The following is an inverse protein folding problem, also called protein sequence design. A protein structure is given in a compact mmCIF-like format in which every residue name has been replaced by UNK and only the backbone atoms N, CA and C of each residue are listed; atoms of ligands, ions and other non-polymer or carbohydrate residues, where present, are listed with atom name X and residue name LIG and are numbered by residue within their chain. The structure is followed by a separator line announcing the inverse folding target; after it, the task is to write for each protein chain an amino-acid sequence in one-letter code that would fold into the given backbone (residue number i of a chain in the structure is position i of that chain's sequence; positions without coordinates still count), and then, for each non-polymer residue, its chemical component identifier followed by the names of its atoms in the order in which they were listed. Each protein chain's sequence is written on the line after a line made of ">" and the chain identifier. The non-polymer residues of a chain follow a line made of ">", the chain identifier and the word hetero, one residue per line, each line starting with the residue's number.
data_IF_323262171521
#
_entry.id   IF_323262171521
#
_cell.length_a   1.000
_cell.length_b   1.000
_cell.length_c   1.000
_cell.angle_alpha   90.00
_cell.angle_beta   90.00
_cell.angle_gamma   90.00
#
_symmetry.space_group_name_H-M   'P 1'
#
loop_
_entity.id
_entity.type
_entity.pdbx_description
1 polymer ?
#
# COMPACT_ATOMS: atom_id res chain seq x y z
N UNK A 1 21.23 14.12 22.67
CA UNK A 1 20.72 13.36 21.58
C UNK A 1 20.26 11.73 22.15
N UNK A 2 20.71 11.52 23.69
CA UNK A 2 20.65 10.12 23.58
C UNK A 2 20.02 10.75 24.93
N UNK A 3 19.79 11.80 25.62
CA UNK A 3 18.40 12.01 26.63
C UNK A 3 17.14 12.00 26.17
N UNK A 4 16.88 12.28 24.82
CA UNK A 4 15.94 12.70 23.93
C UNK A 4 15.45 10.96 23.76
N UNK A 5 16.09 9.92 23.40
CA UNK A 5 16.11 8.58 23.09
C UNK A 5 15.87 7.48 24.49
N UNK A 6 16.21 8.05 25.34
CA UNK A 6 16.22 7.44 26.64
C UNK A 6 14.59 7.82 27.38
N UNK A 7 14.62 9.17 27.04
CA UNK A 7 12.87 9.56 27.42
C UNK A 7 12.28 8.95 26.54
N UNK A 8 12.48 8.96 25.81
CA UNK A 8 11.48 7.98 24.75
C UNK A 8 10.91 6.62 25.10
N UNK A 9 11.99 6.03 25.41
CA UNK A 9 12.14 4.60 25.80
C UNK A 9 11.72 4.49 27.01
N UNK A 10 11.81 5.17 27.97
CA UNK A 10 10.90 5.17 29.55
C UNK A 10 9.65 5.43 29.15
N UNK A 11 9.26 6.50 28.48
CA UNK A 11 8.05 6.60 28.13
C UNK A 11 7.27 5.77 27.33
N UNK A 12 8.00 4.43 27.10
CA UNK A 12 7.67 3.50 26.15
C UNK A 12 7.55 2.10 27.43
N UNK A 13 8.02 2.30 28.35
CA UNK A 13 8.30 0.90 29.42
C UNK A 13 6.34 1.15 30.13
N UNK A 14 6.01 -0.03 30.28
CA UNK A 14 4.48 -0.03 30.68
C UNK A 14 4.61 0.02 32.23
N UNK A 15 3.90 1.74 32.60
CA UNK A 15 4.04 1.31 33.96
C UNK A 15 2.91 0.68 34.48
N UNK A 16 3.29 0.00 35.76
CA UNK A 16 2.43 -0.92 36.50
C UNK A 16 1.50 0.16 36.70
N UNK A 17 0.04 0.06 36.34
CA UNK A 17 -1.18 0.67 37.20
C UNK A 17 -1.75 1.95 36.77
N UNK A 18 -0.41 1.54 35.20
CA UNK A 18 -1.19 2.81 34.51
C UNK A 18 -2.76 2.71 33.70
N UNK A 19 -3.94 3.90 33.66
CA UNK A 19 -4.79 3.33 32.85
C UNK A 19 -5.52 4.41 32.03
N UNK A 20 -6.15 4.09 30.66
CA UNK A 20 -6.57 4.79 30.18
C UNK A 20 -7.24 6.24 31.09
N UNK A 21 -6.81 7.56 31.32
CA UNK A 21 -7.53 8.19 31.71
C UNK A 21 -8.35 9.45 30.95
N UNK A 22 -8.21 9.24 29.65
CA UNK A 22 -8.95 10.05 28.50
C UNK A 22 -9.90 9.21 28.09
N UNK A 23 -11.26 9.46 27.47
CA UNK A 23 -11.97 8.54 27.14
C UNK A 23 -11.23 8.79 25.32
N UNK A 24 -11.87 7.39 24.46
CA UNK A 24 -11.45 7.50 23.36
C UNK A 24 -11.81 9.00 22.36
N UNK A 25 -13.59 9.35 23.12
CA UNK A 25 -14.28 10.42 22.27
C UNK A 25 -13.44 11.52 22.32
N UNK A 26 -13.54 11.79 23.60
CA UNK A 26 -11.96 13.50 24.04
C UNK A 26 -10.95 13.23 22.66
N UNK A 27 -10.68 12.00 22.88
CA UNK A 27 -8.97 11.65 22.08
C UNK A 27 -9.30 12.02 20.76
N UNK A 28 -10.80 11.53 19.93
CA UNK A 28 -10.63 11.93 18.73
C UNK A 28 -11.13 13.21 18.19
N UNK A 29 -12.43 13.97 19.27
CA UNK A 29 -12.51 15.03 19.16
C UNK A 29 -11.49 16.06 19.52
N UNK A 30 -10.28 15.35 20.22
CA UNK A 30 -9.27 16.89 20.12
C UNK A 30 -8.33 16.49 18.31
N UNK A 31 -8.16 15.21 17.91
CA UNK A 31 -7.68 14.75 16.82
C UNK A 31 -8.41 15.47 15.17
N UNK A 32 -10.03 15.65 15.46
CA UNK A 32 -10.37 16.16 14.33
C UNK A 32 -10.68 18.02 14.90
N UNK A 33 -10.15 18.26 15.57
CA UNK A 33 -10.01 19.97 16.02
C UNK A 33 -11.73 20.39 16.24
N UNK A 34 -12.49 19.17 16.66
CA UNK A 34 -13.83 20.09 17.01
C UNK A 34 -13.74 20.20 18.79
N UNK A 35 -12.79 19.51 19.59
CA UNK A 35 -12.26 19.97 20.90
C UNK A 35 -10.90 20.21 21.30
N UNK A 36 -10.37 21.59 21.42
CA UNK A 36 -9.16 21.28 22.13
C UNK A 36 -9.01 20.70 23.37
N UNK A 37 -7.77 19.93 23.77
CA UNK A 37 -7.82 19.49 25.19
C UNK A 37 -8.00 20.29 26.12
N UNK A 38 -8.37 20.67 27.31
CA UNK A 38 -8.56 21.53 28.45
C UNK A 38 -7.12 21.23 28.97
N UNK A 39 -6.65 22.01 29.60
CA UNK A 39 -5.14 22.14 30.18
C UNK A 39 -4.88 20.44 31.34
N UNK A 40 -5.80 20.30 31.96
CA UNK A 40 -6.42 19.22 33.07
C UNK A 40 -5.82 18.17 32.10
N UNK A 41 -6.48 17.80 31.22
CA UNK A 41 -6.54 16.84 29.85
C UNK A 41 -5.36 16.69 29.35
N UNK A 42 -4.68 17.59 29.39
CA UNK A 42 -3.35 17.60 28.53
C UNK A 42 -2.06 17.59 29.69
N UNK A 43 -2.76 17.68 30.92
CA UNK A 43 -1.81 17.42 31.94
C UNK A 43 -2.00 15.79 32.32
N UNK A 44 -3.00 15.31 31.99
CA UNK A 44 -3.75 13.84 32.20
C UNK A 44 -2.89 12.75 31.05
N UNK A 45 -2.96 13.63 30.21
CA UNK A 45 -2.69 13.12 28.51
C UNK A 45 -1.04 12.80 28.71
N UNK A 46 -0.23 13.65 29.22
CA UNK A 46 1.21 13.99 29.46
C UNK A 46 1.89 12.75 30.67
N UNK A 47 0.57 12.80 31.79
CA UNK A 47 1.09 11.63 32.95
C UNK A 47 0.83 10.38 32.64
N UNK A 48 0.02 10.06 31.50
CA UNK A 48 -0.18 8.87 31.26
C UNK A 48 0.38 7.97 29.84
N UNK A 49 1.72 7.38 30.03
CA UNK A 49 2.14 6.73 28.87
C UNK A 49 0.90 5.86 27.86
N UNK A 50 0.09 5.18 28.69
CA UNK A 50 -0.83 4.47 27.65
C UNK A 50 -1.76 5.63 27.32
N UNK A 51 -2.33 6.48 28.21
CA UNK A 51 -2.99 7.65 27.27
C UNK A 51 -2.49 7.88 25.93
N UNK A 52 -1.13 8.42 25.69
CA UNK A 52 -0.73 9.14 24.66
C UNK A 52 -0.47 7.86 23.50
N UNK A 53 0.02 6.62 24.29
CA UNK A 53 -0.34 5.80 22.74
C UNK A 53 -1.03 5.03 22.44
N UNK A 54 -2.55 5.35 22.98
CA UNK A 54 -3.80 5.43 22.45
C UNK A 54 -4.31 6.37 21.56
N UNK A 55 -3.75 7.60 22.29
CA UNK A 55 -3.55 9.21 21.39
C UNK A 55 -3.20 8.43 19.85
N UNK A 56 -1.69 8.32 19.55
CA UNK A 56 -0.80 8.25 18.44
C UNK A 56 -1.68 6.76 17.90
N UNK A 57 -2.06 6.13 18.01
CA UNK A 57 -2.85 5.04 17.90
C UNK A 57 -4.05 5.47 17.31
N UNK A 58 -4.97 6.04 17.77
CA UNK A 58 -6.24 6.95 17.06
C UNK A 58 -5.69 7.83 16.01
N UNK A 59 -4.86 8.86 15.93
CA UNK A 59 -4.26 9.39 15.27
C UNK A 59 -3.60 8.78 13.72
N UNK A 60 -2.98 7.69 14.45
CA UNK A 60 -2.62 7.19 13.09
C UNK A 60 -3.74 5.83 12.14
N UNK A 61 -5.00 5.73 12.95
CA UNK A 61 -6.21 5.08 12.65
C UNK A 61 -6.78 6.34 11.79
N UNK A 62 -7.08 7.42 11.84
CA UNK A 62 -7.52 9.10 11.54
C UNK A 62 -6.60 9.19 9.95
N UNK A 63 -5.49 9.00 9.95
CA UNK A 63 -5.09 9.29 8.76
C UNK A 63 -4.89 8.18 7.41
N UNK A 64 -4.92 7.11 8.37
CA UNK A 64 -5.85 5.73 7.02
C UNK A 64 -6.49 6.08 6.93
N UNK A 65 -7.79 6.91 7.23
CA UNK A 65 -8.91 7.02 6.94
C UNK A 65 -9.55 8.18 5.97
N UNK A 66 -8.57 8.89 6.18
CA UNK A 66 -8.53 10.38 5.65
C UNK A 66 -7.27 10.26 4.35
N UNK A 67 -6.74 9.17 4.27
CA UNK A 67 -5.57 8.91 3.35
C UNK A 67 -6.53 8.64 1.53
N UNK A 68 -6.12 9.19 0.50
CA UNK A 68 -6.66 9.08 -0.33
C UNK A 68 -6.50 7.34 -1.07
N UNK A 69 -7.38 6.39 -1.04
CA UNK A 69 -7.81 5.20 -1.29
C UNK A 69 -6.97 5.12 -2.98
N UNK A 70 -5.95 4.43 -2.62
CA UNK A 70 -5.06 3.91 -4.09
C UNK A 70 -6.29 3.23 -4.75
N UNK A 71 -6.93 4.03 -5.94
CA UNK A 71 -7.79 3.76 -6.89
C UNK A 71 -6.81 2.42 -8.30
N UNK A 72 -5.93 2.54 -8.42
CA UNK A 72 -5.40 1.78 -9.84
C UNK A 72 -4.13 2.83 -10.38
N UNK A 73 -3.22 2.50 -10.54
CA UNK A 73 -1.80 2.91 -11.46
C UNK A 73 -2.17 2.72 -13.28
N UNK A 74 -1.66 3.17 -14.17
CA UNK A 74 -1.49 3.04 -15.84
C UNK A 74 0.04 3.11 -15.81
N UNK A 75 0.08 2.26 -16.62
CA UNK A 75 1.41 2.36 -17.49
C UNK A 75 1.56 1.71 -19.12
N UNK A 76 2.72 1.94 -19.63
CA UNK A 76 2.89 1.88 -20.90
C UNK A 76 3.93 1.08 -21.54
N UNK A 77 3.75 0.53 -22.38
CA UNK A 77 4.74 -0.36 -23.33
C UNK A 77 5.65 0.83 -24.07
N UNK A 78 7.09 1.39 -23.34
CA UNK A 78 7.63 1.96 -24.29
C UNK A 78 8.64 1.04 -24.92
N UNK A 79 8.80 1.48 -26.68
CA UNK A 79 9.59 0.50 -27.35
C UNK A 79 11.33 0.94 -26.73
N UNK A 80 11.78 -0.19 -26.08
CA UNK A 80 13.01 -0.16 -25.77
C UNK A 80 13.59 0.13 -27.51
N UNK A 81 14.39 1.02 -28.08
CA UNK A 81 15.14 1.09 -29.19
C UNK A 81 15.93 -0.81 -29.72
N UNK A 82 15.92 -1.90 -29.17
CA UNK A 82 16.08 -3.06 -29.38
C UNK A 82 15.42 -4.15 -30.33
N UNK A 83 14.35 -3.58 -29.91
CA UNK A 83 13.31 -4.99 -30.63
C UNK A 83 13.44 -6.25 -29.90
N UNK A 84 13.93 -6.04 -27.78
CA UNK A 84 14.04 -7.01 -27.59
C UNK A 84 12.58 -7.47 -26.84
N UNK A 85 11.89 -8.02 -26.30
CA UNK A 85 10.38 -8.81 -25.24
C UNK A 85 10.79 -7.60 -24.25
N UNK A 86 10.06 -6.88 -23.66
CA UNK A 86 9.84 -6.17 -22.29
C UNK A 86 9.61 -6.99 -21.64
N UNK A 87 10.94 -6.80 -20.88
CA UNK A 87 11.15 -7.58 -19.57
C UNK A 87 11.04 -6.91 -18.74
N UNK A 88 10.24 -6.02 -18.34
CA UNK A 88 9.88 -5.00 -17.43
C UNK A 88 9.27 -4.29 -17.95
N UNK A 89 8.04 -3.66 -17.15
CA UNK A 89 6.98 -2.83 -17.40
C UNK A 89 6.86 -2.11 -16.23
N UNK A 90 6.93 -0.54 -16.27
CA UNK A 90 6.65 0.30 -15.13
C UNK A 90 5.09 1.14 -15.36
N UNK A 91 4.52 1.17 -13.87
CA UNK A 91 3.17 2.17 -13.94
C UNK A 91 4.06 3.71 -14.01
N UNK A 92 3.37 4.73 -14.56
CA UNK A 92 3.47 6.11 -14.39
C UNK A 92 3.64 6.78 -13.38
N UNK A 93 3.16 6.55 -12.24
CA UNK A 93 3.24 6.35 -10.88
C UNK A 93 4.47 5.97 -9.98
N UNK A 94 5.39 4.95 -10.79
CA UNK A 94 6.76 4.31 -10.51
C UNK A 94 6.43 3.55 -9.59
N UNK A 95 5.25 3.02 -8.66
CA UNK A 95 4.67 2.43 -8.09
C UNK A 95 4.39 0.76 -8.06
N UNK A 96 4.68 0.44 -9.61
CA UNK A 96 4.53 -0.86 -10.06
C UNK A 96 5.40 -1.24 -11.45
N UNK A 97 5.74 -2.48 -10.84
CA UNK A 97 6.64 -3.14 -12.16
C UNK A 97 6.12 -4.49 -12.33
N UNK A 98 5.50 -4.27 -13.76
CA UNK A 98 5.30 -5.75 -14.38
C UNK A 98 6.05 -6.51 -15.26
N UNK A 99 6.97 -7.59 -14.96
CA UNK A 99 7.83 -8.57 -15.33
C UNK A 99 6.89 -9.50 -15.97
N UNK A 100 7.85 -9.62 -16.98
CA UNK A 100 7.48 -10.71 -18.26
C UNK A 100 8.46 -12.20 -18.13
N UNK A 101 8.24 -13.13 -17.93
CA UNK A 101 9.61 -13.42 -17.85
C UNK A 101 9.17 -15.09 -18.72
N UNK A 102 10.46 -15.81 -19.46
CA UNK A 102 9.67 -17.15 -20.38
C UNK A 102 9.98 -18.19 -19.10
N UNK A 103 9.70 -19.07 -18.74
CA UNK A 103 9.25 -19.94 -17.97
C UNK A 103 9.20 -21.07 -18.66
N UNK A 104 10.63 -22.51 -18.72
CA UNK A 104 9.65 -23.85 -19.28
C UNK A 104 9.12 -23.86 -21.00
N UNK A 105 9.36 -22.67 -21.82
CA UNK A 105 8.86 -22.13 -23.30
C UNK A 105 7.24 -21.44 -22.66
N UNK A 106 6.76 -21.54 -21.99
CA UNK A 106 5.46 -20.40 -21.34
C UNK A 106 6.14 -18.92 -20.93
N UNK A 107 5.37 -18.35 -20.72
CA UNK A 107 5.51 -16.72 -20.29
C UNK A 107 4.70 -16.66 -18.81
N UNK A 108 5.29 -16.54 -17.56
CA UNK A 108 4.87 -15.67 -16.38
C UNK A 108 4.90 -14.24 -16.36
N UNK A 109 3.47 -14.01 -15.52
CA UNK A 109 3.39 -12.62 -15.37
C UNK A 109 3.60 -12.62 -13.77
N UNK A 110 4.64 -11.24 -13.49
CA UNK A 110 4.60 -11.32 -11.83
C UNK A 110 4.37 -9.51 -12.36
N UNK A 111 3.14 -9.14 -11.41
CA UNK A 111 3.24 -8.07 -10.39
C UNK A 111 3.93 -7.99 -9.22
N UNK A 112 5.09 -6.66 -9.50
CA UNK A 112 5.37 -6.12 -7.94
C UNK A 112 5.05 -4.59 -7.88
N UNK A 113 4.75 -5.12 -6.25
CA UNK A 113 4.66 -3.42 -5.40
C UNK A 113 6.14 -3.06 -5.29
N UNK A 114 6.10 -1.41 -5.29
CA UNK A 114 7.07 -0.75 -4.90
C UNK A 114 7.21 -0.94 -2.93
N UNK A 115 8.00 -0.88 -2.34
CA UNK A 115 7.53 -0.94 -1.11
C UNK A 115 8.08 0.42 -0.30
N UNK A 116 8.24 1.57 -1.24
CA UNK A 116 8.19 3.12 -0.85
C UNK A 116 6.84 3.78 -1.11
N UNK A 117 5.92 2.79 -1.83
CA UNK A 117 4.87 3.31 -2.09
C UNK A 117 3.69 3.72 -1.34
N UNK A 118 3.12 5.24 -1.51
CA UNK A 118 2.10 5.28 0.15
C UNK A 118 1.37 4.55 0.36
N UNK A 119 0.74 3.56 -0.39
CA UNK A 119 -0.29 2.53 -0.44
C UNK A 119 -0.22 1.30 -0.12
N UNK A 120 1.39 0.70 -0.10
CA UNK A 120 1.97 -0.20 -0.11
C UNK A 120 1.28 -0.97 1.33
N UNK A 121 1.49 -0.49 2.82
CA UNK A 121 1.71 -1.20 3.76
C UNK A 121 0.14 -1.70 4.02
N UNK A 122 -1.16 -0.76 3.44
CA UNK A 122 -2.29 -1.21 3.13
C UNK A 122 -3.18 -2.25 2.68
N UNK A 123 -2.39 -2.31 1.04
CA UNK A 123 -2.69 -3.62 0.19
C UNK A 123 -1.74 -4.85 1.17
N UNK A 124 -0.48 -4.37 1.02
CA UNK A 124 0.10 -6.16 1.84
C UNK A 124 -0.65 -6.58 3.15
N UNK A 125 -1.06 -5.35 4.34
CA UNK A 125 -2.12 -6.49 5.10
C UNK A 125 -3.16 -6.97 4.43
N UNK A 126 -3.68 -6.42 3.75
CA UNK A 126 -5.07 -6.77 3.45
C UNK A 126 -4.90 -7.99 2.43
N UNK A 127 -3.95 -8.19 1.94
CA UNK A 127 -3.36 -9.40 1.19
C UNK A 127 -4.54 -8.94 -0.30
N UNK A 128 -4.39 -7.89 -0.99
CA UNK A 128 -5.15 -6.94 -1.50
C UNK A 128 -5.28 -8.34 -3.10
N UNK A 129 -6.48 -7.92 -3.81
CA UNK A 129 -6.61 -9.22 -4.95
C UNK A 129 -7.07 -8.25 -5.72
N UNK A 130 -5.90 -8.10 -6.82
CA UNK A 130 -5.29 -6.97 -8.18
C UNK A 130 -5.72 -7.47 -8.80
N UNK A 131 -5.85 -6.74 -10.13
CA UNK A 131 -6.02 -6.71 -11.38
C UNK A 131 -5.28 -6.19 -12.54
N UNK A 132 -4.72 -6.88 -13.53
CA UNK A 132 -3.83 -6.41 -14.51
C UNK A 132 -4.57 -6.27 -15.45
N UNK A 133 -4.66 -5.11 -16.09
CA UNK A 133 -5.69 -5.15 -18.21
C UNK A 133 -4.66 -4.52 -18.67
N UNK A 134 -4.65 -5.18 -19.97
CA UNK A 134 -4.19 -4.46 -21.10
C UNK A 134 -4.97 -2.80 -21.45
N UNK A 135 -4.73 -2.35 -22.59
CA UNK A 135 -5.07 -1.08 -23.37
C UNK A 135 -6.17 -1.31 -23.90
N UNK A 136 -6.90 -2.57 -23.94
CA UNK A 136 -8.18 -2.94 -24.19
C UNK A 136 -9.26 -3.56 -23.07
N UNK A 137 -8.64 -3.73 -21.82
CA UNK A 137 -9.27 -3.99 -20.39
C UNK A 137 -8.98 -5.48 -21.04
N UNK A 138 -8.54 -5.64 -21.08
CA UNK A 138 -8.33 -7.76 -21.46
C UNK A 138 -7.55 -8.15 -20.11
N UNK A 139 -7.95 -8.71 -19.42
CA UNK A 139 -6.94 -9.19 -18.25
C UNK A 139 -6.06 -9.98 -18.47
N UNK A 140 -4.47 -9.50 -18.13
CA UNK A 140 -3.20 -9.98 -18.09
C UNK A 140 -3.05 -11.01 -16.93
N UNK A 141 -3.79 -10.93 -15.46
CA UNK A 141 -2.95 -11.22 -14.36
C UNK A 141 -4.15 -10.82 -13.19
N UNK A 142 -4.59 -11.46 -12.79
CA UNK A 142 -5.47 -11.32 -11.53
C UNK A 142 -5.46 -12.28 -9.93
N UNK A 143 -4.97 -11.53 -9.41
CA UNK A 143 -4.02 -12.27 -7.84
C UNK A 143 -3.81 -11.84 -6.81
N UNK A 144 -3.70 -11.98 -5.55
CA UNK A 144 -3.45 -11.77 -4.27
C UNK A 144 -1.82 -11.14 -4.00
N UNK A 145 -2.15 -9.80 -3.53
CA UNK A 145 -0.91 -10.03 -2.67
C UNK A 145 -0.05 -10.47 -1.83
N UNK A 146 0.86 -11.42 -2.12
CA UNK A 146 1.45 -11.88 -1.31
C UNK A 146 2.27 -10.77 -0.29
N UNK A 147 3.18 -11.76 0.83
CA UNK A 147 3.88 -10.79 2.06
C UNK A 147 5.12 -9.98 1.34
N UNK A 148 5.71 -10.58 0.12
CA UNK A 148 6.67 -9.68 -0.35
C UNK A 148 6.41 -9.11 -1.56
N UNK A 149 4.76 -8.55 -1.49
CA UNK A 149 4.40 -7.57 -2.27
C UNK A 149 4.14 -8.04 -3.92
N UNK A 150 4.34 -9.05 -4.18
CA UNK A 150 4.44 -9.90 -5.41
C UNK A 150 3.19 -10.50 -5.70
N UNK A 151 2.60 -10.97 -6.83
CA UNK A 151 1.17 -11.67 -7.55
C UNK A 151 1.90 -12.10 -8.63
N UNK A 152 1.32 -13.46 -9.41
CA UNK A 152 1.78 -13.89 -10.07
C UNK A 152 1.10 -15.21 -10.63
N UNK A 153 1.10 -15.32 -12.30
CA UNK A 153 -0.11 -15.88 -12.87
C UNK A 153 0.65 -16.41 -14.07
N UNK A 154 0.60 -17.37 -15.00
CA UNK A 154 0.55 -17.84 -16.38
C UNK A 154 0.21 -16.67 -17.13
N UNK A 155 1.09 -16.57 -17.92
CA UNK A 155 0.70 -15.36 -19.46
C UNK A 155 -0.64 -16.24 -19.81
N UNK A 156 -2.07 -15.25 -20.16
CA UNK A 156 -2.80 -16.15 -20.37
C UNK A 156 -3.33 -16.24 -22.39
N UNK A 157 -2.30 -15.30 -22.66
CA UNK A 157 -2.35 -15.52 -24.57
C UNK A 157 -1.23 -16.15 -25.03
N UNK A 158 -1.96 -16.74 -26.17
CA UNK A 158 -1.06 -16.82 -27.30
C UNK A 158 0.19 -16.67 -28.11
N UNK A 159 0.09 -14.81 -27.78
CA UNK A 159 1.02 -14.36 -28.51
C UNK A 159 2.06 -14.29 -27.81
N UNK A 160 3.59 -13.72 -27.77
CA UNK A 160 4.33 -13.66 -26.90
C UNK A 160 4.03 -11.95 -26.09
N UNK A 161 4.41 -11.67 -25.12
CA UNK A 161 4.05 -10.27 -24.47
C UNK A 161 4.09 -9.47 -25.00
N UNK A 162 5.13 -9.10 -25.70
CA UNK A 162 5.61 -7.99 -26.30
C UNK A 162 4.75 -7.70 -27.87
N UNK A 163 4.58 -8.53 -28.90
CA UNK A 163 3.37 -8.91 -29.81
C UNK A 163 1.84 -8.95 -29.33
N UNK A 164 1.46 -8.94 -28.15
CA UNK A 164 0.19 -8.79 -27.68
C UNK A 164 0.09 -7.36 -27.07
N UNK A 165 0.82 -6.86 -26.24
CA UNK A 165 0.61 -5.74 -25.74
C UNK A 165 0.81 -4.70 -26.86
N UNK A 166 1.81 -4.50 -27.76
CA UNK A 166 1.87 -3.21 -28.70
C UNK A 166 0.47 -3.79 -30.10
N UNK A 167 -0.59 -4.98 -29.83
CA UNK A 167 -0.81 -5.26 -30.39
C UNK A 167 -2.55 -4.83 -29.85
N UNK A 168 -2.80 -4.54 -28.51
CA UNK A 168 -3.26 -4.34 -27.69
C UNK A 168 -3.48 -2.76 -26.80
N UNK A 169 -3.13 -1.55 -27.25
CA UNK A 169 -2.64 -0.27 -27.21
C UNK A 169 -1.61 0.13 -26.24
N UNK A 170 -0.55 -0.91 -26.26
CA UNK A 170 0.97 -1.09 -25.64
C UNK A 170 0.59 -0.32 -24.20
N UNK A 171 -0.32 -0.40 -23.46
CA UNK A 171 -0.40 -0.11 -22.24
C UNK A 171 -1.52 -1.20 -21.39
N UNK A 172 -0.76 -1.00 -19.55
CA UNK A 172 -1.04 -1.56 -18.87
C UNK A 172 -2.09 -0.74 -17.86
N UNK A 173 -3.21 -1.81 -16.96
CA UNK A 173 -3.64 -0.62 -15.89
C UNK A 173 -3.44 -2.08 -14.58
N UNK A 174 -3.17 -1.94 -13.34
CA UNK A 174 -3.27 -2.32 -12.21
C UNK A 174 -3.66 -1.26 -11.05
N UNK A 175 -4.81 -1.93 -10.84
CA UNK A 175 -6.23 -2.18 -10.26
C UNK A 175 -6.34 -3.06 -8.96
N UNK A 176 -7.53 -2.54 -7.73
CA UNK A 176 -8.05 -3.45 -7.24
C UNK A 176 -9.18 -4.18 -7.86
N UNK A 177 -9.16 -5.30 -8.13
CA UNK A 177 -9.95 -6.52 -8.68
C UNK A 177 -11.45 -5.87 -7.88
N UNK A 178 -12.73 -5.46 -8.32
CA UNK A 178 -13.56 -5.26 -7.70
C UNK A 178 -14.25 -6.69 -7.61
N UNK A 179 -14.03 -7.18 -5.65
CA UNK A 179 -14.93 -8.19 -5.43
C UNK A 179 -15.88 -8.53 -6.23
N UNK A 180 -15.98 -9.74 -7.01
CA UNK A 180 -17.39 -10.29 -7.38
C UNK A 180 -18.40 -10.44 -5.88
N UNK A 181 -19.55 -9.82 -6.48
CA UNK A 181 -20.51 -10.06 -5.23
C UNK A 181 -21.09 -11.23 -4.48
#
# INVERSE_FOLDING_TARGET
>A
MVQARLRERLLLAGVPGDRLVLADGTLRAALDGSRPLAPAELAALQASPLTLRRLRHLALLRRQALAPRWAGSAGMLRAADSGAAPARLVTDDGHWTLHLLPQDGRWQVILQLDPAAPFAPALLRAGALLRVTDGSGAALLQGRLDADGECEAPWPHALEPAAYLQAHGAAFTVAPAAGQP
#
